data_IF_407147733878
#
_entry.id   IF_407147733878
#
_cell.length_a   1.000
_cell.length_b   1.000
_cell.length_c   1.000
_cell.angle_alpha   90.00
_cell.angle_beta   90.00
_cell.angle_gamma   90.00
#
_symmetry.space_group_name_H-M   'P 1'
#
loop_
_entity.id
_entity.type
_entity.pdbx_description
1 polymer ?
#
# COMPACT_ATOMS: atom_id res chain seq x y z
N UNK A 1 -11.72 5.41 16.70
CA UNK A 1 -12.50 5.36 15.70
C UNK A 1 -12.19 3.49 15.87
N UNK A 2 -13.28 2.39 15.48
CA UNK A 2 -12.34 0.88 15.80
C UNK A 2 -11.29 0.64 14.71
N UNK A 3 -10.16 0.21 15.42
CA UNK A 3 -9.13 -0.37 14.44
C UNK A 3 -10.14 -0.50 12.93
N UNK A 4 -9.44 -0.17 12.00
CA UNK A 4 -10.01 -1.04 10.49
C UNK A 4 -9.49 -2.42 10.27
N UNK A 5 -9.62 -3.67 10.95
CA UNK A 5 -8.86 -4.29 10.42
C UNK A 5 -8.36 -4.68 9.23
N UNK A 6 -7.22 -5.48 8.91
CA UNK A 6 -6.96 -5.76 7.17
C UNK A 6 -7.49 -6.45 6.34
N UNK A 7 -7.21 -5.65 5.39
CA UNK A 7 -7.76 -6.26 4.21
C UNK A 7 -7.15 -7.66 3.84
N UNK A 8 -6.01 -8.15 4.29
CA UNK A 8 -5.02 -9.15 3.34
C UNK A 8 -4.49 -8.82 2.43
N UNK A 9 -3.32 -9.85 1.83
CA UNK A 9 -2.75 -9.54 0.84
C UNK A 9 -3.58 -9.57 -0.33
N UNK A 10 -3.07 -9.13 -1.38
CA UNK A 10 -3.76 -8.81 -2.81
C UNK A 10 -3.71 -9.87 -3.50
N UNK A 11 -4.93 -10.37 -4.19
CA UNK A 11 -4.98 -11.69 -4.84
C UNK A 11 -4.69 -11.96 -6.08
N UNK A 12 -4.06 -12.96 -6.31
CA UNK A 12 -2.60 -13.55 -7.07
C UNK A 12 -3.13 -14.92 -7.60
N UNK A 13 -2.16 -15.53 -8.17
CA UNK A 13 -1.98 -16.61 -9.67
C UNK A 13 -1.85 -18.04 -8.52
N UNK A 14 -1.33 -17.83 -6.91
CA UNK A 14 -1.41 -19.00 -6.35
C UNK A 14 0.08 -19.36 -6.66
N UNK A 15 0.68 -19.05 -5.13
CA UNK A 15 2.14 -19.67 -4.82
C UNK A 15 2.44 -21.63 -4.38
N UNK A 16 1.38 -22.26 -4.28
CA UNK A 16 1.45 -23.43 -4.20
C UNK A 16 1.92 -23.58 -2.99
N UNK A 17 1.36 -22.43 -1.94
CA UNK A 17 1.70 -22.91 -0.52
C UNK A 17 1.53 -21.71 0.47
N UNK A 18 0.63 -21.99 1.60
CA UNK A 18 0.04 -21.68 2.29
C UNK A 18 0.82 -20.15 2.59
N UNK A 19 -0.08 -18.62 2.31
CA UNK A 19 0.46 -17.54 2.78
C UNK A 19 0.33 -16.98 4.85
N UNK A 20 1.13 -16.83 5.06
CA UNK A 20 0.89 -16.02 6.65
C UNK A 20 0.07 -15.50 6.81
N UNK A 21 0.19 -14.49 5.92
CA UNK A 21 -0.84 -13.44 6.24
C UNK A 21 -2.11 -14.09 6.10
N UNK A 22 -2.38 -14.23 5.12
CA UNK A 22 -3.96 -14.81 4.71
C UNK A 22 -4.67 -15.58 6.68
N UNK A 23 -3.59 -16.32 6.73
CA UNK A 23 -4.28 -17.18 8.17
C UNK A 23 -4.19 -15.72 9.10
N UNK A 24 -3.42 -15.22 9.23
CA UNK A 24 -3.61 -14.16 10.17
C UNK A 24 -4.39 -12.96 9.95
N UNK A 25 -4.79 -12.98 9.49
CA UNK A 25 -6.22 -11.67 8.78
C UNK A 25 -7.42 -12.61 9.03
N UNK A 26 -7.27 -14.16 8.50
CA UNK A 26 -9.11 -14.74 9.26
C UNK A 26 -8.88 -14.52 10.72
N UNK A 27 -7.66 -14.95 11.55
CA UNK A 27 -7.49 -15.07 12.85
C UNK A 27 -7.73 -13.64 13.49
N UNK A 28 -7.62 -12.87 12.95
CA UNK A 28 -7.42 -11.21 13.62
C UNK A 28 -9.11 -11.00 13.59
N UNK A 29 -9.90 -11.16 11.76
CA UNK A 29 -10.97 -10.72 11.69
C UNK A 29 -12.09 -12.18 13.12
N UNK A 30 -11.39 -13.45 13.11
CA UNK A 30 -12.25 -14.26 14.09
C UNK A 30 -12.15 -13.60 15.41
N UNK A 31 -11.10 -13.26 16.00
CA UNK A 31 -10.59 -12.83 17.32
C UNK A 31 -11.75 -11.49 17.87
N UNK A 32 -11.76 -10.73 16.53
CA UNK A 32 -12.37 -8.95 17.04
C UNK A 32 -13.90 -9.35 16.67
N UNK A 33 -14.58 -10.39 16.50
CA UNK A 33 -15.92 -11.03 15.95
C UNK A 33 -16.06 -11.87 17.25
N UNK A 34 -15.29 -12.19 17.85
CA UNK A 34 -15.58 -12.78 19.67
C UNK A 34 -15.98 -14.39 18.75
N UNK A 35 -15.51 -15.12 17.70
CA UNK A 35 -15.97 -16.58 17.12
C UNK A 35 -15.78 -17.48 18.34
N UNK A 36 -16.32 -18.45 17.81
CA UNK A 36 -16.00 -19.94 19.02
C UNK A 36 -14.46 -20.38 18.48
N UNK A 37 -13.23 -20.80 19.11
CA UNK A 37 -12.53 -21.71 18.33
C UNK A 37 -13.29 -22.77 17.60
N UNK A 38 -14.30 -23.13 17.93
CA UNK A 38 -14.70 -24.28 16.21
C UNK A 38 -14.75 -23.55 15.17
N UNK A 39 -15.27 -22.26 15.48
CA UNK A 39 -15.80 -21.72 14.14
C UNK A 39 -14.64 -20.93 13.57
N UNK A 40 -13.94 -20.26 14.50
CA UNK A 40 -12.21 -19.98 14.29
C UNK A 40 -11.24 -21.62 13.61
N UNK A 41 -11.37 -22.18 13.75
CA UNK A 41 -10.87 -24.21 12.88
C UNK A 41 -11.55 -24.21 11.82
N UNK A 42 -12.77 -23.86 11.65
CA UNK A 42 -13.51 -24.13 10.46
C UNK A 42 -13.26 -23.19 9.67
N UNK A 43 -12.83 -21.91 9.46
CA UNK A 43 -12.25 -20.91 8.86
C UNK A 43 -10.92 -21.35 8.04
N UNK A 44 -10.14 -21.97 8.85
CA UNK A 44 -9.33 -21.76 8.37
C UNK A 44 -9.07 -23.49 7.88
N UNK A 45 -9.34 -24.57 8.27
CA UNK A 45 -9.98 -25.77 7.43
C UNK A 45 -10.47 -24.96 6.23
N UNK A 46 -11.53 -24.65 6.04
CA UNK A 46 -12.20 -24.09 4.77
C UNK A 46 -11.00 -23.11 3.78
N UNK A 47 -10.71 -22.34 4.24
CA UNK A 47 -9.38 -21.68 3.41
C UNK A 47 -8.27 -22.71 2.87
N UNK A 48 -7.91 -24.11 3.55
CA UNK A 48 -6.66 -24.56 2.99
C UNK A 48 -7.28 -25.32 2.32
N UNK A 49 -8.33 -25.87 2.45
CA UNK A 49 -8.91 -26.88 1.01
C UNK A 49 -9.78 -26.04 -0.47
N UNK A 50 -9.96 -25.14 0.04
CA UNK A 50 -10.45 -24.50 -0.94
C UNK A 50 -9.52 -23.43 -2.12
N UNK A 51 -8.72 -23.03 -1.23
CA UNK A 51 -7.34 -22.31 -1.58
C UNK A 51 -6.18 -22.48 -1.14
N UNK A 52 -5.67 -23.25 -0.19
CA UNK A 52 -4.33 -23.65 0.24
C UNK A 52 -3.93 -22.84 0.88
N UNK A 53 -5.06 -21.65 1.76
CA UNK A 53 -4.72 -21.04 2.17
C UNK A 53 -4.14 -19.61 1.29
N UNK A 54 -4.29 -19.59 0.10
CA UNK A 54 -3.98 -18.34 -0.34
C UNK A 54 -5.14 -17.52 -0.70
N UNK A 55 -5.16 -16.38 -1.25
CA UNK A 55 -5.76 -15.20 -1.79
C UNK A 55 -5.88 -15.22 -3.51
N UNK A 56 -6.40 -15.64 -4.38
CA UNK A 56 -6.80 -16.51 -5.25
C UNK A 56 -7.68 -15.61 -6.42
N UNK A 57 -6.75 -15.38 -7.13
CA UNK A 57 -7.65 -14.09 -8.41
C UNK A 57 -8.37 -14.84 -9.37
N UNK A 58 -8.48 -16.58 -9.35
CA UNK A 58 -9.17 -17.39 -10.07
C UNK A 58 -9.89 -18.32 -9.62
N UNK A 59 -10.40 -19.17 -9.94
CA UNK A 59 -11.19 -20.48 -9.41
C UNK A 59 -12.04 -21.31 -10.37
N UNK A 60 -12.75 -21.86 -9.97
CA UNK A 60 -13.99 -22.98 -10.92
C UNK A 60 -15.09 -21.89 -11.14
N UNK A 61 -15.99 -21.79 -12.30
CA UNK A 61 -16.72 -20.70 -13.12
C UNK A 61 -15.89 -18.81 -12.44
N UNK A 62 -16.67 -18.81 -11.39
CA UNK A 62 -16.58 -17.39 -10.76
C UNK A 62 -16.47 -17.26 -9.70
N UNK A 63 -15.57 -18.41 -9.02
CA UNK A 63 -15.06 -18.65 -7.74
C UNK A 63 -13.27 -17.98 -7.50
N UNK A 64 -13.21 -16.93 -6.48
CA UNK A 64 -12.12 -16.00 -6.41
C UNK A 64 -11.96 -16.05 -4.75
N UNK A 65 -10.39 -15.53 -4.46
CA UNK A 65 -10.27 -15.50 -3.13
C UNK A 65 -9.79 -17.04 -2.06
N UNK A 66 -9.50 -16.25 -0.77
CA UNK A 66 -9.54 -17.42 0.05
C UNK A 66 -9.96 -18.59 -0.05
N UNK A 67 -11.39 -18.66 0.50
CA UNK A 67 -12.55 -19.22 0.28
C UNK A 67 -13.14 -19.80 -0.79
N UNK A 68 -12.86 -19.80 -1.81
CA UNK A 68 -13.14 -19.44 -3.64
C UNK A 68 -14.82 -19.41 -3.62
N UNK A 69 -15.41 -18.48 -2.46
CA UNK A 69 -16.73 -17.69 -2.71
C UNK A 69 -16.75 -16.87 -4.08
N UNK A 70 -18.15 -17.52 -4.57
CA UNK A 70 -18.69 -17.12 -5.63
C UNK A 70 -19.91 -15.82 -5.64
N UNK A 71 -19.70 -14.69 -5.99
CA UNK A 71 -20.35 -13.58 -6.21
C UNK A 71 -21.43 -13.95 -6.91
N UNK A 72 -21.48 -15.11 -7.88
CA UNK A 72 -23.05 -15.23 -8.07
C UNK A 72 -23.97 -16.06 -7.38
N UNK A 73 -23.10 -16.49 -6.30
CA UNK A 73 -23.96 -17.10 -5.49
C UNK A 73 -24.30 -16.41 -4.01
N UNK A 74 -24.16 -14.92 -4.62
CA UNK A 74 -24.48 -13.61 -2.95
C UNK A 74 -23.52 -13.69 -2.44
N UNK A 75 -22.15 -14.24 -2.01
CA UNK A 75 -20.72 -13.78 -1.31
C UNK A 75 -20.67 -12.24 -1.56
N UNK A 76 -20.95 -11.67 -2.23
CA UNK A 76 -20.71 -10.19 -2.28
C UNK A 76 -20.29 -9.54 -4.15
N UNK A 77 -19.07 -8.89 -4.67
CA UNK A 77 -18.41 -8.62 -5.64
C UNK A 77 -17.66 -9.43 -5.59
N UNK A 78 -16.82 -9.91 -6.66
CA UNK A 78 -15.65 -10.04 -7.05
C UNK A 78 -14.85 -9.54 -6.20
N UNK A 79 -14.38 -7.96 -6.06
CA UNK A 79 -13.67 -7.44 -5.49
C UNK A 79 -13.61 -7.73 -3.76
N UNK A 80 -14.94 -7.94 -3.38
CA UNK A 80 -15.36 -8.80 -1.74
C UNK A 80 -14.84 -10.12 -1.60
N UNK A 81 -14.99 -10.36 -2.17
CA UNK A 81 -14.43 -12.47 -2.24
C UNK A 81 -12.94 -12.31 -2.42
N UNK A 82 -12.15 -11.74 -2.93
CA UNK A 82 -11.31 -11.15 -3.16
C UNK A 82 -10.09 -10.35 -1.78
N UNK A 83 -11.04 -9.70 -1.21
CA UNK A 83 -10.64 -9.06 0.23
C UNK A 83 -11.00 -9.86 1.48
N UNK A 84 -10.00 -10.77 2.14
CA UNK A 84 -9.42 -12.05 2.81
C UNK A 84 -10.65 -11.42 3.72
N UNK A 85 -10.28 -9.68 4.57
CA UNK A 85 -10.93 -9.43 5.54
C UNK A 85 -12.54 -9.62 5.34
N UNK A 86 -13.39 -9.43 4.39
CA UNK A 86 -14.67 -9.21 4.34
C UNK A 86 -15.05 -10.77 3.80
N UNK A 87 -14.55 -11.53 3.07
CA UNK A 87 -14.81 -12.78 2.34
C UNK A 87 -14.07 -13.62 4.14
N UNK A 88 -13.96 -13.36 5.18
CA UNK A 88 -13.67 -13.81 6.94
C UNK A 88 -14.82 -13.31 7.34
N UNK A 89 -15.22 -12.19 7.38
CA UNK A 89 -16.42 -11.71 8.04
C UNK A 89 -17.74 -12.04 7.32
N UNK A 90 -18.00 -12.60 6.24
CA UNK A 90 -18.86 -13.34 5.50
C UNK A 90 -18.72 -14.78 5.65
N UNK A 91 -18.00 -15.40 6.12
CA UNK A 91 -17.81 -16.73 6.50
C UNK A 91 -18.00 -16.77 7.64
N UNK A 92 -17.55 -16.32 9.07
CA UNK A 92 -17.70 -16.46 10.60
C UNK A 92 -19.71 -16.13 10.52
N UNK A 93 -19.77 -14.55 10.08
CA UNK A 93 -21.23 -14.70 10.15
C UNK A 93 -22.29 -15.97 9.86
N UNK A 94 -21.96 -16.78 8.88
CA UNK A 94 -22.89 -17.82 8.29
C UNK A 94 -22.45 -18.92 9.07
N UNK A 95 -21.29 -19.31 9.42
CA UNK A 95 -20.61 -20.17 10.49
C UNK A 95 -21.15 -20.23 12.19
N UNK A 96 -20.88 -18.89 12.70
CA UNK A 96 -22.31 -18.87 13.75
C UNK A 96 -23.64 -18.92 13.89
N UNK A 97 -24.47 -18.73 12.45
CA UNK A 97 -25.14 -19.53 12.23
C UNK A 97 -25.56 -20.82 12.39
N UNK A 98 -24.41 -21.34 11.71
CA UNK A 98 -24.66 -22.90 11.53
C UNK A 98 -24.32 -23.40 12.81
N UNK A 99 -23.51 -23.01 13.46
CA UNK A 99 -23.03 -23.54 14.67
C UNK A 99 -23.83 -23.58 15.86
N UNK A 100 -25.22 -22.05 15.73
CA UNK A 100 -26.21 -22.40 16.47
C UNK A 100 -27.15 -23.26 16.06
N UNK A 101 -27.67 -23.27 14.93
CA UNK A 101 -28.30 -24.31 14.55
C UNK A 101 -28.30 -25.86 14.64
N UNK A 102 -26.73 -26.21 15.04
CA UNK A 102 -26.15 -27.81 15.17
C UNK A 102 -24.80 -27.45 15.77
N UNK A 103 -25.06 -27.50 17.48
CA UNK A 103 -24.32 -27.51 17.96
C UNK A 103 -23.23 -28.50 18.38
N UNK A 104 -23.23 -29.22 17.56
CA UNK A 104 -22.69 -30.75 17.82
C UNK A 104 -21.69 -31.36 16.58
N UNK A 105 -22.06 -30.31 15.68
CA UNK A 105 -21.06 -30.11 14.61
C UNK A 105 -19.28 -30.12 14.78
N UNK A 106 -19.07 -30.86 14.50
CA UNK A 106 -17.22 -30.72 13.84
C UNK A 106 -16.90 -29.14 13.45
N UNK A 107 -15.79 -28.66 13.63
CA UNK A 107 -14.81 -27.88 12.59
C UNK A 107 -15.24 -28.03 11.24
N UNK A 108 -14.81 -29.43 10.64
CA UNK A 108 -15.06 -29.45 9.09
C UNK A 108 -16.82 -29.53 8.46
N UNK A 109 -17.03 -30.32 9.86
CA UNK A 109 -19.21 -29.81 9.35
C UNK A 109 -19.40 -28.53 9.48
N UNK A 110 -18.96 -28.24 10.20
CA UNK A 110 -19.24 -26.23 10.00
C UNK A 110 -18.87 -25.37 8.79
N UNK A 111 -17.56 -26.12 8.20
CA UNK A 111 -16.96 -25.31 7.36
C UNK A 111 -17.74 -25.92 5.68
N UNK A 112 -18.13 -27.22 5.73
CA UNK A 112 -18.57 -27.71 4.90
C UNK A 112 -20.75 -27.52 4.88
N UNK A 113 -21.24 -26.71 5.65
CA UNK A 113 -22.40 -26.41 6.02
C UNK A 113 -22.24 -24.91 5.22
N UNK A 114 -21.51 -24.19 5.53
CA UNK A 114 -21.09 -22.85 5.16
C UNK A 114 -21.10 -22.76 3.59
N UNK A 115 -19.31 -23.85 3.14
CA UNK A 115 -18.97 -23.75 1.95
C UNK A 115 -20.32 -24.59 0.70
N UNK A 116 -20.63 -25.46 1.19
CA UNK A 116 -21.68 -26.71 0.90
C UNK A 116 -20.96 -27.36 -0.70
N UNK A 117 -19.47 -27.52 -0.04
CA UNK A 117 -18.89 -28.29 -1.40
C UNK A 117 -19.69 -29.61 -1.46
N UNK A 118 -18.91 -30.01 -2.66
CA UNK A 118 -19.43 -31.52 -3.23
C UNK A 118 -18.76 -32.60 -2.62
N UNK A 119 -18.12 -32.17 -1.77
CA UNK A 119 -16.87 -33.65 -1.01
C UNK A 119 -16.76 -32.79 0.48
N UNK A 120 -17.79 -33.39 1.20
CA UNK A 120 -18.24 -32.80 2.42
C UNK A 120 -17.22 -33.36 3.74
N UNK A 121 -16.45 -34.27 3.38
CA UNK A 121 -15.49 -35.04 4.03
C UNK A 121 -13.99 -34.53 4.14
N UNK A 122 -13.59 -33.32 3.24
CA UNK A 122 -11.94 -32.76 3.28
C UNK A 122 -11.74 -32.19 4.00
N UNK A 123 -12.79 -31.43 4.61
CA UNK A 123 -12.67 -30.60 5.77
C UNK A 123 -12.24 -30.97 6.79
N UNK A 124 -12.51 -32.10 7.41
CA UNK A 124 -12.20 -33.06 8.34
C UNK A 124 -10.27 -33.75 8.26
N UNK A 125 -10.26 -33.79 6.99
CA UNK A 125 -8.92 -34.50 6.66
C UNK A 125 -7.64 -33.66 6.95
N UNK A 126 -8.17 -32.53 7.01
CA UNK A 126 -6.94 -31.22 7.16
C UNK A 126 -7.17 -30.69 8.53
N UNK A 127 -8.33 -31.12 9.24
CA UNK A 127 -7.95 -30.34 10.51
C UNK A 127 -6.45 -30.38 11.36
N UNK A 128 -5.65 -31.26 11.46
CA UNK A 128 -4.25 -31.10 12.09
C UNK A 128 -3.53 -29.98 11.40
N UNK A 129 -3.34 -29.71 9.98
CA UNK A 129 -2.26 -28.86 9.47
C UNK A 129 -3.44 -27.77 9.82
N UNK A 130 -4.53 -27.48 9.91
CA UNK A 130 -5.45 -26.13 9.94
C UNK A 130 -5.30 -25.52 11.19
N UNK A 131 -4.66 -26.91 12.38
CA UNK A 131 -4.53 -26.77 14.09
C UNK A 131 -3.10 -25.52 13.85
N UNK A 132 -2.08 -26.37 13.10
CA UNK A 132 -0.80 -26.09 12.54
C UNK A 132 -0.98 -24.27 12.84
N UNK A 133 -1.31 -24.21 11.37
CA UNK A 133 -1.63 -22.76 10.58
C UNK A 133 -2.66 -21.80 11.49
N UNK A 134 -3.31 -22.41 12.43
CA UNK A 134 -4.35 -21.43 13.02
C UNK A 134 -3.47 -21.41 14.28
N UNK A 135 -2.45 -22.08 15.20
CA UNK A 135 -1.71 -21.49 16.15
C UNK A 135 -0.45 -20.93 15.97
N UNK A 136 -0.17 -21.28 14.47
CA UNK A 136 0.99 -19.87 14.33
C UNK A 136 0.46 -18.51 13.64
N UNK A 137 -0.66 -18.20 13.34
CA UNK A 137 -1.57 -16.71 12.86
C UNK A 137 -2.05 -16.35 14.25
N UNK A 138 -2.57 -17.12 15.16
CA UNK A 138 -2.77 -16.88 16.45
C UNK A 138 -1.25 -16.18 17.45
N UNK A 139 0.04 -17.27 17.01
CA UNK A 139 0.73 -16.26 17.64
C UNK A 139 1.44 -15.41 16.67
N UNK A 140 1.22 -15.47 15.74
CA UNK A 140 1.86 -13.96 14.80
C UNK A 140 1.35 -12.98 15.23
N UNK A 141 -0.57 -13.09 15.29
CA UNK A 141 -1.13 -12.12 15.85
C UNK A 141 -1.01 -11.36 17.21
N UNK A 142 -1.09 -12.48 18.15
CA UNK A 142 -0.62 -12.42 19.61
C UNK A 142 0.71 -11.65 19.53
N UNK A 143 2.02 -12.05 19.12
CA UNK A 143 2.99 -10.88 19.09
C UNK A 143 2.88 -9.89 18.26
N UNK A 144 1.88 -9.57 17.38
CA UNK A 144 1.91 -7.91 16.91
C UNK A 144 0.94 -7.72 17.94
N UNK A 145 -0.48 -8.39 18.81
CA UNK A 145 -1.35 -7.63 19.44
C UNK A 145 -0.47 -7.32 20.74
N UNK A 146 0.42 -8.14 21.19
CA UNK A 146 1.24 -8.62 22.67
C UNK A 146 2.43 -7.19 22.70
N UNK A 147 2.78 -7.16 21.81
CA UNK A 147 4.16 -6.31 21.44
C UNK A 147 5.45 -6.82 22.50
N UNK A 148 6.29 -6.59 23.03
CA UNK A 148 6.81 -6.69 24.25
C UNK A 148 6.26 -7.11 25.42
N UNK A 149 6.38 -8.36 26.00
CA UNK A 149 5.93 -8.46 27.15
C UNK A 149 6.18 -7.31 28.41
N UNK A 150 5.31 -7.43 29.28
CA UNK A 150 5.57 -6.20 30.36
C UNK A 150 4.54 -6.84 31.50
N UNK A 151 5.10 -7.97 32.19
CA UNK A 151 4.54 -8.44 33.68
C UNK A 151 4.14 -7.33 34.40
N UNK A 152 3.15 -6.42 34.82
CA UNK A 152 2.95 -5.70 36.14
C UNK A 152 3.51 -4.75 36.64
N UNK A 153 2.66 -3.39 35.71
CA UNK A 153 3.19 -2.25 36.81
C UNK A 153 2.47 -0.58 35.89
N UNK A 154 1.16 -0.44 35.62
CA UNK A 154 1.12 1.16 35.11
C UNK A 154 1.20 0.85 33.23
N UNK A 155 -0.26 1.11 32.71
CA UNK A 155 -0.05 1.40 31.71
C UNK A 155 0.96 2.94 31.04
N UNK A 156 2.32 2.36 30.89
CA UNK A 156 2.99 2.95 30.22
C UNK A 156 2.26 3.48 28.15
N UNK A 157 2.43 4.46 28.10
CA UNK A 157 2.34 5.11 27.25
C UNK A 157 2.57 4.16 25.69
N UNK A 158 2.30 4.54 24.75
CA UNK A 158 2.32 3.85 23.40
C UNK A 158 4.01 4.32 23.24
N UNK A 159 5.19 3.51 22.90
CA UNK A 159 6.89 4.05 22.30
C UNK A 159 6.61 4.40 20.93
N UNK A 160 5.99 5.80 21.44
CA UNK A 160 5.62 6.82 20.12
C UNK A 160 7.11 6.72 18.73
N UNK A 161 8.38 6.59 19.85
CA UNK A 161 9.57 6.19 18.74
C UNK A 161 9.32 5.31 17.64
N UNK A 162 9.47 4.32 18.56
CA UNK A 162 8.85 2.47 17.74
C UNK A 162 8.19 2.89 16.45
N UNK A 163 6.97 3.19 16.91
CA UNK A 163 5.74 3.51 15.96
C UNK A 163 6.17 4.12 15.06
N UNK A 164 6.44 4.91 15.18
CA UNK A 164 7.00 6.68 14.48
C UNK A 164 8.56 6.06 13.09
N UNK A 165 9.43 4.88 13.99
CA UNK A 165 10.70 4.83 13.40
C UNK A 165 9.98 3.31 12.37
N UNK A 166 8.65 2.89 12.75
CA UNK A 166 8.17 1.76 12.22
C UNK A 166 7.36 2.26 10.29
N UNK A 167 6.98 3.71 10.76
CA UNK A 167 6.33 4.79 9.71
C UNK A 167 7.56 5.05 8.67
N UNK A 168 8.73 5.22 9.13
CA UNK A 168 9.48 5.48 8.18
C UNK A 168 9.98 4.35 7.78
N UNK A 169 10.32 3.10 7.72
CA UNK A 169 10.53 1.96 7.20
C UNK A 169 9.55 1.19 6.10
N UNK A 170 8.34 1.21 6.44
CA UNK A 170 7.08 0.73 5.92
C UNK A 170 7.23 1.58 4.48
N UNK A 171 7.30 2.88 5.08
CA UNK A 171 6.58 4.04 4.07
C UNK A 171 7.72 3.62 2.52
N UNK A 172 9.31 4.16 2.95
CA UNK A 172 10.48 3.62 2.36
C UNK A 172 10.48 2.24 1.59
N UNK A 173 9.65 1.35 2.02
CA UNK A 173 9.50 0.09 1.47
C UNK A 173 8.25 -0.12 -0.08
N UNK A 174 7.06 0.77 0.84
CA UNK A 174 6.22 1.17 -0.32
C UNK A 174 6.70 1.78 -1.51
N UNK A 175 7.22 3.10 -1.36
CA UNK A 175 8.04 4.60 -2.27
C UNK A 175 8.96 3.54 -2.96
N UNK A 176 10.12 2.55 -2.37
CA UNK A 176 10.62 1.99 -3.67
C UNK A 176 10.09 1.13 -4.66
N UNK A 177 8.89 0.00 -4.17
CA UNK A 177 7.98 -0.27 -4.65
C UNK A 177 7.13 0.36 -5.83
N UNK A 178 6.73 1.40 -5.76
CA UNK A 178 5.80 2.22 -6.71
C UNK A 178 6.65 2.98 -7.65
N UNK A 179 8.54 3.26 -7.21
CA UNK A 179 9.43 3.74 -8.22
C UNK A 179 9.54 2.65 -9.29
N UNK A 180 9.93 1.48 -8.38
CA UNK A 180 10.46 0.27 -9.25
C UNK A 180 8.87 -0.02 -10.83
N UNK A 181 7.60 0.04 -9.77
CA UNK A 181 6.73 -0.29 -10.70
C UNK A 181 6.50 0.65 -12.01
N UNK A 182 6.36 1.97 -11.47
CA UNK A 182 5.99 3.21 -12.23
C UNK A 182 7.07 3.20 -13.28
N UNK A 183 8.26 3.41 -12.71
CA UNK A 183 8.98 3.21 -14.47
C UNK A 183 8.96 2.44 -15.05
N UNK A 184 8.73 1.21 -14.71
CA UNK A 184 8.41 0.19 -15.73
C UNK A 184 6.87 0.06 -16.32
N UNK A 185 5.79 0.73 -15.75
CA UNK A 185 4.84 0.52 -16.88
C UNK A 185 4.60 1.43 -18.16
N UNK A 186 3.53 0.71 -18.68
CA UNK A 186 3.78 1.51 -20.09
C UNK A 186 3.42 2.75 -20.27
N UNK A 187 2.79 3.51 -19.36
CA UNK A 187 2.57 4.72 -19.41
C UNK A 187 4.32 5.35 -19.81
N UNK A 188 4.70 5.05 -18.43
CA UNK A 188 6.12 5.69 -18.05
C UNK A 188 6.89 5.46 -19.35
N UNK A 189 6.33 4.66 -20.34
CA UNK A 189 7.53 4.15 -21.66
C UNK A 189 6.68 5.23 -22.56
N UNK A 190 5.30 5.15 -22.97
CA UNK A 190 5.07 6.48 -23.37
C UNK A 190 5.37 7.47 -23.01
N UNK A 191 5.71 8.07 -22.48
CA UNK A 191 5.82 9.34 -21.73
C UNK A 191 7.20 9.39 -22.06
N UNK A 192 8.16 8.72 -21.74
CA UNK A 192 9.12 8.34 -21.98
C UNK A 192 9.41 8.90 -23.83
N UNK A 193 8.76 7.87 -24.80
CA UNK A 193 8.79 7.83 -26.16
C UNK A 193 8.33 9.23 -26.59
N UNK A 194 7.47 9.70 -25.75
CA UNK A 194 6.75 11.34 -26.57
C UNK A 194 7.51 12.35 -26.26
N UNK A 195 8.88 12.32 -25.11
CA UNK A 195 9.79 13.53 -24.30
C UNK A 195 11.34 13.32 -25.58
N UNK A 196 11.33 11.95 -26.25
CA UNK A 196 12.34 11.98 -27.41
C UNK A 196 12.73 12.61 -28.29
N UNK A 197 13.57 13.72 -28.89
CA UNK A 197 13.64 14.81 -29.83
C UNK A 197 13.06 14.39 -31.14
N UNK A 198 13.09 13.12 -31.57
CA UNK A 198 12.63 12.61 -32.76
C UNK A 198 11.04 12.22 -33.04
N UNK A 199 10.35 11.87 -32.04
CA UNK A 199 8.99 12.03 -31.90
C UNK A 199 8.32 13.40 -32.19
N UNK A 200 7.46 13.70 -33.02
CA UNK A 200 6.72 14.86 -33.38
C UNK A 200 6.07 14.58 -32.36
N UNK A 201 5.47 16.18 -31.34
CA UNK A 201 4.67 16.13 -30.76
C UNK A 201 3.07 15.89 -31.11
N UNK A 202 2.35 14.58 -30.86
CA UNK A 202 0.84 14.78 -31.48
C UNK A 202 0.01 15.85 -30.86
N UNK A 203 -0.56 16.48 -32.19
CA UNK A 203 -1.69 17.31 -31.61
C UNK A 203 -3.03 17.09 -30.54
N UNK A 204 -2.63 17.45 -29.39
CA UNK A 204 -3.33 16.42 -28.26
C UNK A 204 -4.37 17.39 -27.76
N UNK A 205 -5.35 18.53 -28.66
CA UNK A 205 -6.29 19.37 -28.19
C UNK A 205 -7.79 18.32 -28.37
N UNK A 206 -7.50 16.96 -29.04
CA UNK A 206 -8.35 15.64 -29.41
C UNK A 206 -7.82 14.95 -28.34
N UNK A 207 -6.79 14.67 -27.92
CA UNK A 207 -6.09 13.09 -26.90
C UNK A 207 -6.73 14.04 -25.23
N UNK A 208 -6.60 15.32 -25.03
CA UNK A 208 -6.65 16.06 -23.58
C UNK A 208 -8.50 16.54 -23.45
N UNK A 209 -8.78 16.57 -24.57
CA UNK A 209 -10.33 16.62 -24.28
C UNK A 209 -10.90 15.16 -24.22
N UNK A 210 -10.59 14.48 -24.73
CA UNK A 210 -10.87 12.65 -24.44
C UNK A 210 -10.44 11.92 -23.14
N UNK A 211 -9.37 12.35 -22.60
CA UNK A 211 -8.62 11.51 -21.56
C UNK A 211 -9.22 12.83 -20.55
N UNK A 212 -8.92 13.62 -20.43
CA UNK A 212 -9.67 14.48 -18.82
C UNK A 212 -10.58 15.60 -18.64
N UNK A 213 -11.73 15.31 -20.36
CA UNK A 213 -12.64 16.40 -20.14
C UNK A 213 -12.97 17.74 -20.01
N UNK A 214 -13.93 18.27 -20.36
CA UNK A 214 -14.11 19.99 -20.30
C UNK A 214 -13.18 21.22 -20.63
N UNK A 215 -13.32 22.18 -20.18
CA UNK A 215 -12.76 23.73 -20.59
C UNK A 215 -11.62 23.50 -19.29
N UNK A 216 -11.29 23.16 -18.92
CA UNK A 216 -10.55 23.64 -17.69
C UNK A 216 -8.86 22.56 -17.66
N UNK A 217 -8.92 21.93 -18.42
CA UNK A 217 -8.02 21.60 -18.56
C UNK A 217 -7.00 22.13 -19.90
N UNK A 218 -8.03 22.74 -20.99
CA UNK A 218 -7.52 23.45 -21.80
C UNK A 218 -6.33 24.63 -21.33
N UNK A 219 -6.62 25.15 -20.52
CA UNK A 219 -5.48 25.78 -19.56
C UNK A 219 -4.07 25.54 -19.28
N UNK A 220 -4.40 23.86 -18.71
CA UNK A 220 -2.50 23.17 -18.47
C UNK A 220 -2.46 23.02 -19.68
N UNK A 221 -2.89 22.94 -20.82
CA UNK A 221 -2.29 22.57 -22.10
C UNK A 221 -1.60 23.40 -22.46
N UNK A 222 -1.98 24.86 -22.71
CA UNK A 222 -1.37 26.08 -23.05
C UNK A 222 -0.53 26.16 -22.31
N UNK A 223 -0.91 25.93 -21.05
CA UNK A 223 0.56 26.14 -19.99
C UNK A 223 2.03 25.42 -20.13
N UNK A 224 1.38 24.14 -20.35
CA UNK A 224 2.66 23.21 -21.19
C UNK A 224 3.39 23.43 -22.42
N UNK A 225 2.30 24.05 -23.49
CA UNK A 225 2.96 24.59 -24.37
C UNK A 225 3.81 25.82 -24.84
N UNK A 226 3.74 26.26 -23.17
CA UNK A 226 4.62 27.69 -23.03
C UNK A 226 5.78 27.01 -22.29
N UNK A 227 5.60 26.28 -21.58
CA UNK A 227 6.95 25.50 -20.87
C UNK A 227 7.64 24.90 -21.42
N UNK A 228 6.68 23.85 -22.30
CA UNK A 228 8.25 22.44 -21.88
C UNK A 228 7.71 22.16 -23.66
N UNK A 229 9.45 22.10 -24.01
CA UNK A 229 9.84 21.34 -25.50
C UNK A 229 8.99 20.51 -26.35
N UNK A 230 8.22 19.35 -25.36
CA UNK A 230 7.59 18.35 -25.42
C UNK A 230 6.42 18.26 -24.07
N UNK A 231 5.53 19.34 -24.90
CA UNK A 231 4.09 19.46 -23.96
C UNK A 231 3.05 18.54 -23.36
N UNK A 232 3.00 17.36 -24.46
CA UNK A 232 2.28 16.58 -24.05
C UNK A 232 2.84 14.97 -23.21
N UNK A 233 4.43 15.29 -23.50
CA UNK A 233 4.74 14.10 -22.52
C UNK A 233 4.95 15.24 -21.05
N UNK A 234 5.00 16.00 -20.90
CA UNK A 234 4.92 17.17 -19.82
C UNK A 234 3.45 16.97 -19.06
N UNK A 235 2.40 16.96 -19.96
CA UNK A 235 0.94 17.06 -19.52
C UNK A 235 0.76 15.64 -18.75
N UNK A 236 1.33 14.84 -20.06
CA UNK A 236 0.38 13.17 -19.32
C UNK A 236 1.65 12.88 -18.18
N UNK A 237 2.80 13.45 -17.61
CA UNK A 237 3.29 13.12 -16.56
C UNK A 237 2.57 13.82 -15.17
N UNK A 238 2.54 15.15 -15.46
CA UNK A 238 1.56 16.29 -14.75
C UNK A 238 0.54 15.67 -14.07
N UNK A 239 -0.40 14.46 -14.97
CA UNK A 239 -1.60 14.28 -14.50
C UNK A 239 -1.60 13.23 -13.44
N UNK A 240 -0.19 12.42 -13.81
CA UNK A 240 0.27 10.93 -12.72
C UNK A 240 0.18 11.35 -11.69
N UNK A 241 1.21 12.85 -12.04
CA UNK A 241 1.72 13.15 -10.08
C UNK A 241 0.62 14.78 -9.47
N UNK A 242 -0.67 14.66 -10.27
CA UNK A 242 -1.50 15.98 -9.85
C UNK A 242 -2.64 15.07 -8.55
N UNK A 243 -2.63 16.33 -7.57
CA UNK A 243 -3.39 15.71 -6.54
C UNK A 243 -4.92 14.55 -6.68
N UNK A 244 -5.04 13.20 -6.16
CA UNK A 244 -6.00 12.75 -6.35
C UNK A 244 -5.63 11.77 -7.27
N UNK A 245 -4.89 11.39 -8.16
CA UNK A 245 -4.01 10.90 -9.36
C UNK A 245 -3.48 10.03 -9.09
N UNK A 246 -3.20 8.60 -10.26
CA UNK A 246 -2.73 7.34 -9.70
C UNK A 246 -1.16 7.61 -9.24
N UNK A 247 -0.48 8.28 -9.70
CA UNK A 247 0.94 8.70 -8.58
C UNK A 247 0.88 9.71 -7.70
N UNK A 248 0.13 10.30 -7.48
CA UNK A 248 0.36 10.95 -6.15
C UNK A 248 0.41 10.38 -5.27
N UNK A 249 1.34 9.71 -4.11
CA UNK A 249 1.62 9.26 -3.26
C UNK A 249 1.34 9.97 -1.61
N UNK A 250 0.94 11.19 -1.52
CA UNK A 250 1.04 11.97 -0.36
C UNK A 250 -0.67 11.26 0.38
N UNK A 251 -1.62 11.35 -0.50
CA UNK A 251 -2.47 10.54 -0.03
C UNK A 251 -2.70 9.26 0.61
N UNK A 252 -1.81 8.37 -0.40
CA UNK A 252 -1.20 7.20 0.06
C UNK A 252 -0.83 6.48 1.37
N UNK A 253 0.09 7.63 1.49
CA UNK A 253 0.80 7.29 2.59
C UNK A 253 -0.02 7.75 3.87
N UNK A 254 -0.40 8.42 3.98
CA UNK A 254 -1.33 9.46 4.78
C UNK A 254 -2.34 7.98 5.18
N UNK A 255 -2.81 7.51 4.51
CA UNK A 255 -4.14 6.56 4.82
C UNK A 255 -3.01 5.26 5.00
N UNK A 256 -2.28 4.79 4.47
CA UNK A 256 -1.32 3.57 5.00
C UNK A 256 -0.90 3.76 6.29
N UNK A 257 -0.11 4.84 6.80
CA UNK A 257 0.47 5.15 8.12
C UNK A 257 -0.76 5.91 9.23
N UNK A 258 -2.07 5.83 8.89
CA UNK A 258 -2.87 6.51 10.04
C UNK A 258 -2.56 7.64 10.28
N UNK A 259 -2.22 8.77 9.37
CA UNK A 259 -1.84 9.85 10.01
C UNK A 259 -2.55 11.09 9.89
N UNK A 260 -2.76 11.60 11.14
CA UNK A 260 -4.12 12.52 11.03
C UNK A 260 -3.43 14.30 10.45
N UNK A 261 -3.83 14.39 9.40
CA UNK A 261 -3.77 16.22 8.43
C UNK A 261 -3.83 16.79 9.97
N UNK A 262 -4.43 16.92 10.89
CA UNK A 262 -4.95 17.61 11.94
C UNK A 262 -4.04 17.59 13.40
N UNK A 263 -3.30 16.82 12.80
CA UNK A 263 -2.44 16.73 13.88
C UNK A 263 -0.67 16.45 13.47
N UNK A 264 -0.27 18.25 13.12
CA UNK A 264 0.96 17.57 12.69
C UNK A 264 2.28 17.03 13.41
N UNK A 265 2.28 16.65 14.27
CA UNK A 265 3.21 15.54 15.14
C UNK A 265 3.11 14.32 14.67
N UNK A 266 1.67 13.61 14.16
CA UNK A 266 1.55 12.40 13.13
C UNK A 266 2.38 12.64 11.88
N UNK A 267 2.77 14.03 11.30
CA UNK A 267 3.03 13.98 9.86
C UNK A 267 4.61 13.78 9.78
N UNK A 268 5.31 13.44 10.77
CA UNK A 268 6.61 13.24 10.75
C UNK A 268 7.29 11.91 11.57
N UNK A 269 8.37 11.46 10.71
CA UNK A 269 8.71 9.91 10.70
C UNK A 269 9.97 10.40 11.83
N UNK A 270 10.06 9.91 12.89
CA UNK A 270 11.41 9.68 13.55
C UNK A 270 12.40 8.44 12.79
N UNK A 271 13.30 8.91 11.99
CA UNK A 271 14.55 8.47 12.07
C UNK A 271 15.21 7.33 12.82
N UNK A 272 15.10 6.57 12.12
CA UNK A 272 15.60 4.95 12.59
C UNK A 272 17.52 4.95 12.77
N UNK A 273 17.95 5.01 14.00
CA UNK A 273 19.56 5.12 14.36
C UNK A 273 19.97 6.83 13.95
N UNK A 274 19.01 7.43 13.97
CA UNK A 274 19.35 9.06 14.05
C UNK A 274 19.87 9.29 15.31
N UNK A 275 21.37 9.99 15.50
CA UNK A 275 22.19 9.80 16.86
C UNK A 275 21.36 11.46 17.12
N UNK A 276 21.12 12.26 15.84
CA UNK A 276 20.95 14.18 15.75
C UNK A 276 19.46 13.61 16.54
N UNK A 277 18.60 12.83 16.64
CA UNK A 277 17.04 12.58 17.04
C UNK A 277 16.24 13.47 16.51
N UNK A 278 16.40 13.26 14.97
CA UNK A 278 15.46 14.01 14.28
C UNK A 278 14.09 13.13 13.54
N UNK A 279 13.43 14.00 12.86
CA UNK A 279 12.16 13.27 12.49
C UNK A 279 12.34 14.23 11.10
N UNK A 280 11.83 13.36 9.82
CA UNK A 280 11.56 13.72 8.63
C UNK A 280 9.88 13.90 7.98
N UNK A 281 9.50 14.77 7.33
CA UNK A 281 8.01 14.99 7.01
C UNK A 281 7.75 13.86 6.34
N UNK A 282 6.52 13.43 6.24
CA UNK A 282 6.18 12.31 5.57
C UNK A 282 5.87 12.29 3.61
N UNK A 283 6.19 13.90 3.31
CA UNK A 283 5.73 14.31 2.19
C UNK A 283 7.26 14.01 0.97
N UNK A 284 8.32 13.96 1.74
CA UNK A 284 9.57 13.96 1.17
C UNK A 284 9.20 12.74 0.22
N UNK A 285 8.32 11.46 1.09
CA UNK A 285 8.90 10.01 0.08
C UNK A 285 7.80 10.37 -1.22
N UNK A 286 7.29 11.32 -1.27
CA UNK A 286 6.18 11.36 -3.11
C UNK A 286 7.04 12.24 -3.41
N UNK A 287 7.71 13.18 -3.26
CA UNK A 287 8.50 13.93 -3.93
C UNK A 287 10.12 13.61 -4.55
N UNK A 288 10.41 12.44 -4.27
CA UNK A 288 11.72 11.23 -4.35
C UNK A 288 11.09 10.64 -4.94
N UNK A 289 9.93 9.78 -5.12
CA UNK A 289 8.97 9.02 -6.57
C UNK A 289 9.04 10.30 -7.82
N UNK A 290 8.49 11.53 -7.38
CA UNK A 290 8.19 12.10 -8.27
C UNK A 290 10.01 12.50 -9.19
N UNK A 291 10.60 12.72 -8.87
CA UNK A 291 12.03 13.36 -9.15
C UNK A 291 12.60 11.79 -9.83
N UNK A 292 12.61 11.12 -9.27
CA UNK A 292 12.91 9.30 -10.15
C UNK A 292 12.13 8.57 -11.37
N UNK A 293 10.58 8.85 -10.78
CA UNK A 293 9.70 8.21 -11.92
C UNK A 293 10.19 9.16 -13.11
N UNK A 294 10.21 10.02 -12.83
CA UNK A 294 10.23 11.67 -13.80
C UNK A 294 11.51 11.46 -14.70
N UNK A 295 13.09 11.62 -14.18
CA UNK A 295 13.82 10.86 -15.13
C UNK A 295 13.75 9.34 -15.95
N UNK A 296 13.18 8.73 -15.29
CA UNK A 296 12.55 7.64 -15.99
C UNK A 296 11.86 7.51 -16.92
N UNK A 297 11.05 9.20 -17.03
CA UNK A 297 10.54 9.79 -18.66
C UNK A 297 10.61 10.31 -19.14
N UNK A 298 12.23 10.37 -18.88
CA UNK A 298 13.17 10.72 -19.57
C UNK A 298 13.20 12.87 -19.38
N UNK A 299 12.38 13.34 -18.73
CA UNK A 299 12.40 14.47 -18.38
C UNK A 299 14.33 15.06 -17.87
N UNK A 300 14.32 15.82 -18.31
CA UNK A 300 15.94 16.71 -17.48
C UNK A 300 15.63 16.99 -15.94
N UNK A 301 16.65 17.66 -15.31
CA UNK A 301 16.41 18.00 -14.20
C UNK A 301 15.82 19.14 -13.61
N UNK A 302 16.36 20.16 -14.78
CA UNK A 302 15.79 21.50 -15.22
C UNK A 302 14.45 21.65 -15.33
N UNK A 303 13.99 20.53 -15.75
CA UNK A 303 12.15 20.81 -16.03
C UNK A 303 11.54 20.31 -15.32
N UNK A 304 12.30 18.88 -14.12
CA UNK A 304 11.60 18.94 -12.86
C UNK A 304 11.19 19.59 -11.99
N UNK A 305 12.60 20.36 -11.70
CA UNK A 305 12.73 21.65 -10.74
C UNK A 305 11.85 22.88 -11.01
N UNK A 306 11.53 22.99 -12.35
CA UNK A 306 10.66 25.01 -13.08
C UNK A 306 9.12 23.93 -12.99
N UNK A 307 9.07 22.85 -13.50
CA UNK A 307 7.48 22.54 -13.03
C UNK A 307 6.24 22.57 -12.41
N UNK A 308 7.13 22.38 -10.76
CA UNK A 308 6.32 22.22 -9.65
C UNK A 308 5.79 23.65 -9.66
N UNK A 309 6.86 24.81 -10.15
CA UNK A 309 6.74 26.28 -9.71
C UNK A 309 5.45 27.27 -10.86
N UNK A 310 5.08 26.56 -11.84
CA UNK A 310 3.87 26.98 -12.91
C UNK A 310 3.13 27.20 -12.06
N UNK A 311 1.84 28.31 -12.41
CA UNK A 311 0.64 28.91 -11.90
C UNK A 311 -0.13 27.82 -12.12
N UNK A 312 -0.82 27.41 -10.44
CA UNK A 312 -1.88 26.45 -10.35
C UNK A 312 -1.04 25.37 -10.07
N UNK A 313 -0.10 24.84 -10.50
CA UNK A 313 0.55 23.67 -8.68
C UNK A 313 0.35 24.14 -7.77
N UNK A 314 0.68 22.87 -6.66
CA UNK A 314 0.80 22.91 -5.28
C UNK A 314 1.73 24.00 -4.91
N UNK A 315 1.41 24.43 -3.61
CA UNK A 315 2.65 25.26 -2.81
C UNK A 315 3.90 24.48 -2.84
N UNK A 316 5.25 24.70 -3.10
CA UNK A 316 6.19 24.18 -3.26
C UNK A 316 7.39 25.28 -2.07
N UNK A 317 7.96 24.23 -1.67
CA UNK A 317 8.82 24.59 -0.13
C UNK A 317 10.66 24.32 -0.96
N UNK A 318 11.19 24.67 -0.22
CA UNK A 318 12.70 24.19 -0.47
C UNK A 318 13.24 22.97 -0.34
N UNK A 319 12.31 22.39 0.65
CA UNK A 319 12.69 20.87 1.05
C UNK A 319 12.05 20.31 -0.02
N UNK A 320 10.74 20.41 -0.71
CA UNK A 320 10.57 19.27 -1.67
C UNK A 320 11.54 19.48 -2.85
N UNK A 321 12.79 20.82 -2.99
CA UNK A 321 13.69 20.26 -4.40
C UNK A 321 14.77 19.51 -3.91
N UNK A 322 14.87 19.49 -2.49
CA UNK A 322 15.80 18.23 -1.94
C UNK A 322 15.31 16.85 -2.05
N UNK A 323 14.16 16.91 -2.20
CA UNK A 323 13.50 15.52 -2.06
C UNK A 323 13.44 15.12 -3.55
N UNK A 324 13.26 15.66 -4.62
CA UNK A 324 12.85 15.58 -5.67
C UNK A 324 14.02 15.34 -6.25
N UNK A 325 15.21 16.28 -6.26
CA UNK A 325 16.30 15.94 -6.45
C UNK A 325 17.17 14.39 -5.55
N UNK A 326 16.98 13.90 -4.70
CA UNK A 326 17.10 13.09 -4.30
C UNK A 326 16.45 11.58 -5.11
N UNK A 327 15.35 11.68 -5.54
CA UNK A 327 14.68 10.69 -6.65
C UNK A 327 15.72 10.82 -7.75
N UNK A 328 16.29 12.04 -8.48
CA UNK A 328 16.82 12.13 -9.67
C UNK A 328 18.17 11.72 -9.79
N UNK A 329 18.66 11.78 -8.50
CA UNK A 329 19.99 11.35 -8.46
C UNK A 329 20.01 9.83 -8.14
N UNK A 330 18.87 9.13 -7.98
CA UNK A 330 18.68 7.51 -7.81
C UNK A 330 18.58 7.62 -9.07
N UNK A 331 17.68 7.80 -9.73
CA UNK A 331 17.87 7.23 -11.21
C UNK A 331 19.21 7.52 -12.31
N UNK A 332 19.96 8.35 -11.71
CA UNK A 332 20.90 9.12 -12.62
C UNK A 332 22.56 7.85 -12.32
N UNK A 333 22.17 7.62 -10.57
CA UNK A 333 22.77 6.58 -9.93
C UNK A 333 22.50 5.08 -10.71
N UNK A 334 21.56 4.58 -10.52
CA UNK A 334 20.95 3.50 -10.54
C UNK A 334 19.99 3.00 -11.34
N UNK A 335 19.46 3.63 -12.44
CA UNK A 335 18.51 3.37 -13.18
C UNK A 335 17.40 2.32 -12.84
N UNK A 336 17.05 1.11 -13.83
CA UNK A 336 16.31 0.72 -13.15
C UNK A 336 16.61 -0.35 -12.09
N UNK A 337 17.84 -0.47 -11.72
CA UNK A 337 18.19 -1.50 -10.61
C UNK A 337 18.12 -1.14 -9.42
N UNK A 338 17.94 0.09 -9.22
CA UNK A 338 17.30 0.33 -7.87
C UNK A 338 16.77 -0.53 -6.89
N UNK A 339 17.85 -0.63 -5.48
CA UNK A 339 17.67 -1.74 -4.59
C UNK A 339 17.19 -0.66 -3.10
N UNK A 340 16.46 -1.40 -2.59
CA UNK A 340 15.57 -0.90 -1.14
C UNK A 340 16.67 -0.29 -0.79
N UNK A 341 17.99 -0.86 -0.25
CA UNK A 341 19.18 -0.21 0.20
C UNK A 341 19.90 0.95 -0.36
N UNK A 342 19.91 1.28 -1.66
CA UNK A 342 20.23 2.51 -2.08
C UNK A 342 19.12 3.72 -1.85
N UNK A 343 17.97 3.60 -1.84
CA UNK A 343 16.54 4.27 -1.67
C UNK A 343 17.10 4.77 0.10
N UNK A 344 17.10 3.84 0.90
CA UNK A 344 17.40 4.05 2.61
C UNK A 344 18.77 4.90 2.59
N UNK A 345 19.86 4.53 1.78
CA UNK A 345 20.74 5.54 1.87
C UNK A 345 20.98 6.54 1.26
N UNK A 346 20.43 7.07 -0.36
CA UNK A 346 20.07 8.25 -0.52
C UNK A 346 19.01 9.20 0.83
N UNK A 347 17.59 8.48 1.06
CA UNK A 347 17.28 9.27 1.94
C UNK A 347 17.65 9.31 3.40
N UNK A 348 18.69 9.05 3.87
CA UNK A 348 19.57 9.73 4.85
C UNK A 348 20.57 10.35 4.47
N UNK A 349 20.76 10.60 3.52
CA UNK A 349 22.05 11.56 2.35
C UNK A 349 21.21 12.72 2.78
N UNK A 350 19.96 12.53 1.58
CA UNK A 350 19.03 14.03 1.88
C UNK A 350 18.57 14.24 3.07
N UNK A 351 18.20 14.01 4.09
CA UNK A 351 18.21 14.29 4.96
C UNK A 351 19.12 15.12 6.14
N UNK A 352 20.27 14.71 6.01
CA UNK A 352 21.66 15.24 6.41
C UNK A 352 21.72 16.78 5.74
N UNK A 353 21.90 16.83 4.17
CA UNK A 353 21.46 18.18 3.29
C UNK A 353 20.62 19.16 3.26
N UNK A 354 19.09 18.90 4.14
CA UNK A 354 18.45 19.48 4.75
C UNK A 354 18.55 19.93 5.75
N UNK A 355 19.40 19.60 6.45
CA UNK A 355 19.44 19.65 8.36
C UNK A 355 20.66 20.94 8.22
N UNK A 356 21.66 20.76 7.01
CA UNK A 356 22.67 21.66 7.08
C UNK A 356 22.89 22.62 6.79
N UNK A 357 22.00 22.53 5.27
CA UNK A 357 22.09 23.61 4.23
C UNK A 357 20.78 24.40 4.76
N UNK A 358 19.41 24.25 5.68
CA UNK A 358 18.50 25.37 5.94
C UNK A 358 17.53 24.85 7.22
N UNK A 359 18.71 24.90 8.22
CA UNK A 359 18.28 25.18 9.67
C UNK A 359 17.22 25.46 9.83
N UNK A 360 15.55 25.72 10.08
CA UNK A 360 14.64 25.68 9.64
C UNK A 360 13.52 25.25 8.65
N UNK A 361 13.66 24.75 7.93
CA UNK A 361 12.92 23.54 6.71
C UNK A 361 11.75 22.96 7.38
N UNK A 362 10.86 22.43 7.23
CA UNK A 362 9.48 22.07 7.66
C UNK A 362 10.08 20.31 7.75
N UNK A 363 10.51 20.54 6.66
CA UNK A 363 10.69 18.65 6.12
C UNK A 363 11.79 18.17 7.40
N UNK A 364 12.54 18.64 7.84
CA UNK A 364 13.19 17.76 9.20
C UNK A 364 13.74 18.92 10.37
N UNK A 365 13.28 17.72 11.58
CA UNK A 365 13.48 18.55 12.78
C UNK A 365 13.45 17.67 13.70
N UNK A 366 14.01 18.68 14.96
CA UNK A 366 14.35 17.78 16.44
C UNK A 366 13.08 16.71 16.29
N UNK A 367 13.20 15.31 16.75
CA UNK A 367 12.00 14.62 17.59
C UNK A 367 11.33 15.23 18.77
N UNK A 368 10.05 15.52 18.65
CA UNK A 368 9.16 15.62 19.34
C UNK A 368 8.24 14.86 19.73
N UNK A 369 8.33 13.32 20.78
CA UNK A 369 7.53 12.61 21.02
C UNK A 369 6.21 13.52 20.99
N UNK A 370 5.33 13.02 20.50
CA UNK A 370 3.85 13.56 21.01
C UNK A 370 3.03 13.40 22.03
#
# INVERSE_FOLDING_TARGET
MADKLPEGPPPGPGKGRPDPEVGRVIYAVGDHLEVSDKVMLAAFEAALVESGMENLNYGDRDSVGVFQQRPSQGWGSAKDCMNVNYASRQFFSRAAEAEADNPKYSAGELAQAVQRSAFPDRYDEVEDRARDLLGNAEESWKDQAAGPRAGGRGRKEPDWAEISEGRFKRTLEYIHGEMVQNQNSPIAWVIWALNEPWIPDPDIGDIASKLFGGAEWTKWLQLMEDFAEHPTAMLLFAVKVAPGMDWDHKPKIRAREGLDEGNPDQLYFKIPGDDAGREVFYDVWSNIHYGYVGRACGFDEDVLHTAPRLPGTGEHDKGDVFSMQAGMDLWNEHEEDLTLSQLRAKAYEMINQIDQHTPNLTQVRKWSAP
#
